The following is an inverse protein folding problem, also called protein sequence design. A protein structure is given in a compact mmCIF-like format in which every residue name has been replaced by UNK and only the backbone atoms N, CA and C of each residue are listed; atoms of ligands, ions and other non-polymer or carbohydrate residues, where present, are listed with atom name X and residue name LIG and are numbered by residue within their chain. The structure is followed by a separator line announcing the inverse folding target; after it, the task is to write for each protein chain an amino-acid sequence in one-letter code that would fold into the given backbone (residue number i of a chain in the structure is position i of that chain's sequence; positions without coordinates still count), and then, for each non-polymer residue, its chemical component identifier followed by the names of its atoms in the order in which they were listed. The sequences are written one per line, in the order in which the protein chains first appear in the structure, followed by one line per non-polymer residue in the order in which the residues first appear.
data_IF_365599363633
#
_entry.id   IF_365599363633
#
_cell.length_a   1.000
_cell.length_b   1.000
_cell.length_c   1.000
_cell.angle_alpha   90.00
_cell.angle_beta   90.00
_cell.angle_gamma   90.00
#
_symmetry.space_group_name_H-M   'P 1'
#
loop_
_entity.id
_entity.type
_entity.pdbx_description
1 polymer ?
#
# COMPACT_ATOMS: atom_id res chain seq x y z
N UNK A 1 -15.59 4.35 12.25
CA UNK A 1 -15.27 3.24 13.53
C UNK A 1 -14.82 3.88 14.74
N UNK A 2 -13.27 4.73 14.80
CA UNK A 2 -12.92 5.55 15.29
C UNK A 2 -14.02 6.50 15.86
N UNK A 3 -14.84 7.31 15.19
CA UNK A 3 -15.84 8.44 15.71
C UNK A 3 -17.03 7.68 16.43
N UNK A 4 -17.92 6.81 16.03
CA UNK A 4 -18.26 5.25 16.57
C UNK A 4 -18.22 5.12 18.42
N UNK A 5 -16.68 4.99 18.12
CA UNK A 5 -15.93 4.51 19.21
C UNK A 5 -16.31 5.75 20.32
N UNK A 6 -16.43 7.48 20.21
CA UNK A 6 -16.53 8.73 20.48
C UNK A 6 -15.25 9.26 20.12
N UNK A 7 -14.36 9.38 19.64
CA UNK A 7 -13.25 10.11 19.27
C UNK A 7 -13.72 11.21 18.55
N UNK A 8 -12.92 12.46 18.82
CA UNK A 8 -12.95 13.66 18.05
C UNK A 8 -13.16 13.60 16.99
N UNK A 9 -13.97 14.09 15.92
CA UNK A 9 -13.69 13.77 14.30
C UNK A 9 -12.98 13.78 13.22
N UNK A 10 -12.23 15.48 13.84
CA UNK A 10 -11.05 15.36 13.08
C UNK A 10 -9.69 15.06 13.91
N UNK A 11 -9.45 14.41 14.76
CA UNK A 11 -8.33 13.36 15.30
C UNK A 11 -8.54 12.15 14.73
N UNK A 12 -10.48 11.51 14.61
CA UNK A 12 -10.23 10.58 13.73
C UNK A 12 -9.87 10.15 12.23
N UNK A 13 -9.99 11.63 11.84
CA UNK A 13 -9.96 11.35 10.34
C UNK A 13 -8.48 11.87 10.42
N UNK A 14 -7.49 12.59 10.93
CA UNK A 14 -6.00 12.66 10.69
C UNK A 14 -5.40 11.02 11.19
N UNK A 15 -5.44 10.82 12.60
CA UNK A 15 -4.87 9.25 12.90
C UNK A 15 -5.46 8.24 11.30
N UNK A 16 -6.66 8.18 11.55
CA UNK A 16 -6.46 7.30 9.75
C UNK A 16 -5.85 7.86 8.35
N UNK A 17 -5.84 9.12 8.23
CA UNK A 17 -5.08 9.65 6.94
C UNK A 17 -3.45 8.78 7.36
N UNK A 18 -2.75 9.19 8.69
CA UNK A 18 -1.82 8.85 8.92
C UNK A 18 -1.69 7.57 8.68
N UNK A 19 -2.64 6.93 9.66
CA UNK A 19 -1.91 5.31 9.58
C UNK A 19 -2.63 4.47 8.46
N UNK A 20 -3.26 5.16 7.36
CA UNK A 20 -3.24 5.08 5.58
C UNK A 20 -1.64 4.85 5.19
N UNK A 21 -0.23 5.34 5.63
CA UNK A 21 0.81 5.01 5.09
C UNK A 21 1.34 4.07 5.29
N UNK A 22 1.52 3.09 6.28
CA UNK A 22 2.39 1.90 6.56
C UNK A 22 1.93 1.19 5.25
N UNK A 23 0.77 0.61 5.06
CA UNK A 23 0.59 -0.19 4.60
C UNK A 23 0.70 -0.01 2.69
N UNK A 24 0.23 0.80 2.12
CA UNK A 24 0.30 1.58 0.85
C UNK A 24 0.57 0.72 -0.30
N UNK A 25 2.26 0.22 -0.41
CA UNK A 25 3.04 -0.21 -1.31
C UNK A 25 2.61 -1.38 -1.90
N UNK A 26 2.22 -2.38 -0.56
CA UNK A 26 1.70 -3.95 -0.62
C UNK A 26 0.03 -3.79 -0.80
N UNK A 27 -0.86 -2.55 -1.01
CA UNK A 27 -2.04 -2.53 -0.57
C UNK A 27 -2.98 -3.01 -1.32
N UNK A 28 -3.92 -3.92 -1.60
CA UNK A 28 -4.72 -4.16 -2.56
C UNK A 28 -3.57 -5.49 -2.93
N UNK A 29 -3.46 -6.24 -2.42
CA UNK A 29 -2.39 -7.13 -2.50
C UNK A 29 -1.73 -7.29 -3.15
N UNK A 30 -0.54 -5.96 -3.18
CA UNK A 30 0.88 -5.77 -3.61
C UNK A 30 0.44 -5.14 -5.37
N UNK A 31 -1.32 -4.75 -5.33
CA UNK A 31 -0.98 -4.18 -6.78
C UNK A 31 -0.12 -2.87 -7.30
N UNK A 32 -0.02 -2.22 -6.50
CA UNK A 32 0.84 -0.85 -7.04
C UNK A 32 2.67 -1.18 -7.13
N UNK A 33 2.83 -2.59 -6.06
CA UNK A 33 4.51 -2.81 -6.79
C UNK A 33 4.53 -4.03 -7.77
N UNK A 34 3.27 -4.42 -8.35
CA UNK A 34 3.08 -5.37 -9.13
C UNK A 34 2.81 -4.88 -10.41
N UNK A 35 2.01 -3.28 -10.60
CA UNK A 35 1.79 -2.73 -11.94
C UNK A 35 3.46 -1.64 -11.58
N UNK A 36 4.26 -1.60 -10.72
CA UNK A 36 5.46 -0.70 -11.17
C UNK A 36 6.30 -2.06 -11.43
N UNK A 37 6.49 -3.46 -11.28
CA UNK A 37 7.34 -4.43 -11.96
C UNK A 37 6.87 -4.30 -13.10
N UNK A 38 5.35 -4.32 -13.38
CA UNK A 38 5.14 -4.05 -14.98
C UNK A 38 5.57 -3.57 -15.86
N UNK A 39 5.15 -2.10 -15.22
CA UNK A 39 5.90 -1.14 -16.40
C UNK A 39 7.31 -1.03 -16.75
N UNK A 40 7.81 -1.25 -15.66
CA UNK A 40 9.10 -1.01 -15.61
C UNK A 40 10.06 -2.06 -16.18
N UNK A 41 9.52 -3.61 -16.25
CA UNK A 41 10.10 -4.75 -16.61
C UNK A 41 10.79 -5.50 -15.22
N UNK A 42 11.13 -4.43 -14.31
CA UNK A 42 11.65 -5.70 -13.07
C UNK A 42 11.17 -6.59 -12.91
N UNK A 43 11.97 -7.67 -12.28
CA UNK A 43 11.25 -8.73 -11.19
C UNK A 43 10.87 -8.34 -10.17
N UNK A 44 9.54 -8.70 -10.10
CA UNK A 44 8.54 -8.24 -9.26
C UNK A 44 9.00 -8.74 -7.60
N UNK A 45 9.69 -9.83 -7.75
CA UNK A 45 10.31 -10.39 -6.16
C UNK A 45 11.66 -9.32 -5.45
N UNK A 46 12.41 -8.58 -7.18
CA UNK A 46 13.29 -7.83 -6.65
C UNK A 46 12.82 -6.32 -6.52
N UNK A 47 11.95 -5.89 -6.94
CA UNK A 47 11.33 -4.77 -6.25
C UNK A 47 10.57 -4.54 -5.08
N UNK A 48 9.79 -5.50 -4.87
CA UNK A 48 9.18 -5.98 -4.08
C UNK A 48 10.03 -5.59 -2.64
N UNK A 49 11.37 -6.40 -2.74
CA UNK A 49 12.19 -7.20 -1.60
C UNK A 49 12.80 -5.56 -0.99
N UNK A 50 12.78 -4.55 -2.31
CA UNK A 50 13.60 -3.15 -1.87
C UNK A 50 12.55 -2.73 -1.29
N UNK A 51 11.35 -2.57 -1.64
CA UNK A 51 10.13 -1.84 -1.17
C UNK A 51 10.09 -2.43 0.44
N UNK A 52 10.03 -3.43 0.53
CA UNK A 52 9.95 -4.02 1.76
C UNK A 52 11.15 -4.05 2.55
N UNK A 53 12.52 -3.38 2.54
CA UNK A 53 13.40 -3.23 3.11
C UNK A 53 12.98 -1.47 3.43
N UNK A 54 12.81 -0.92 2.96
CA UNK A 54 12.15 0.28 3.13
C UNK A 54 11.26 0.79 4.02
N UNK A 55 10.20 0.36 3.30
CA UNK A 55 8.57 0.65 4.26
C UNK A 55 8.45 0.04 5.57
N UNK A 56 9.33 -1.17 6.10
CA UNK A 56 8.88 -1.33 7.18
C UNK A 56 9.52 -0.98 8.52
N UNK A 57 10.83 -0.05 8.20
CA UNK A 57 11.65 1.11 8.92
C UNK A 57 10.78 2.40 9.14
N UNK A 58 9.56 2.71 8.54
CA UNK A 58 8.51 3.70 9.08
C UNK A 58 7.47 2.91 8.99
N UNK A 59 6.61 1.74 9.16
CA UNK A 59 5.87 0.98 9.82
C UNK A 59 6.41 0.88 11.03
N UNK A 60 7.65 0.59 11.65
CA UNK A 60 7.97 0.47 12.74
C UNK A 60 7.47 2.30 14.07
N UNK A 61 7.99 3.33 13.43
CA UNK A 61 7.47 4.43 13.52
C UNK A 61 6.14 4.77 13.90
N UNK A 62 5.47 4.13 12.46
CA UNK A 62 3.88 4.57 12.50
C UNK A 62 3.05 4.66 13.90
N UNK A 63 3.02 3.21 14.31
CA UNK A 63 2.31 3.46 15.70
C UNK A 63 2.02 4.26 16.91
N UNK A 64 4.19 4.85 16.84
CA UNK A 64 4.20 5.71 17.98
C UNK A 64 3.67 7.00 17.65
N UNK A 65 3.88 7.01 15.99
CA UNK A 65 3.02 8.29 15.52
C UNK A 65 1.78 8.52 15.92
N UNK A 66 0.52 7.32 15.68
CA UNK A 66 -0.33 7.42 15.73
C UNK A 66 -1.16 7.48 17.72
N UNK A 67 -0.32 7.00 18.20
CA UNK A 67 -0.61 7.54 19.47
C UNK A 67 -0.18 8.57 19.93
N UNK A 68 1.18 9.17 19.54
CA UNK A 68 1.57 10.86 19.63
C UNK A 68 -0.28 11.33 19.20
N UNK A 69 -0.39 11.55 18.09
CA UNK A 69 -1.58 11.95 17.52
C UNK A 69 -2.97 12.02 18.21
N UNK A 70 -3.25 11.16 18.73
CA UNK A 70 -4.15 10.72 19.72
C UNK A 70 -3.93 11.71 21.32
N UNK A 71 -3.21 11.49 22.12
CA UNK A 71 -2.92 12.35 22.90
C UNK A 71 -1.67 12.58 23.28
N UNK A 72 -0.42 12.92 22.83
CA UNK A 72 0.37 14.02 22.48
C UNK A 72 1.64 12.96 23.48
N UNK A 73 2.63 13.59 24.00
CA UNK A 73 3.61 12.90 24.74
C UNK A 73 3.31 11.77 26.07
N UNK A 74 2.01 12.03 26.74
CA UNK A 74 0.84 11.29 27.57
C UNK A 74 1.00 9.80 26.88
N UNK A 75 0.05 9.68 25.92
CA UNK A 75 -0.14 8.97 25.32
C UNK A 75 0.82 8.62 24.78
N UNK A 76 1.90 8.95 24.33
CA UNK A 76 3.05 7.76 24.22
C UNK A 76 3.85 7.17 25.47
N UNK A 77 3.81 8.42 26.73
CA UNK A 77 4.44 7.85 27.83
C UNK A 77 3.54 6.54 27.99
N UNK A 78 2.39 6.59 28.31
CA UNK A 78 1.63 5.02 28.51
C UNK A 78 1.81 3.91 27.62
N UNK A 79 1.33 4.56 26.40
CA UNK A 79 1.42 3.34 25.73
C UNK A 79 2.37 3.09 24.38
N UNK A 80 3.89 3.07 24.53
CA UNK A 80 4.89 2.60 23.65
C UNK A 80 5.27 1.32 23.86
N UNK A 81 4.80 0.92 24.88
CA UNK A 81 5.47 -0.94 24.63
C UNK A 81 4.65 -1.52 23.92
N UNK A 82 2.32 -1.43 23.96
CA UNK A 82 1.94 -1.77 23.17
C UNK A 82 2.19 -1.42 21.65
N UNK A 83 2.64 -0.08 21.19
CA UNK A 83 2.89 0.64 20.18
C UNK A 83 3.88 0.14 19.10
N UNK A 84 4.95 0.06 19.99
CA UNK A 84 6.18 -0.64 19.72
C UNK A 84 6.40 -2.04 19.31
N UNK A 85 5.70 -2.38 19.67
CA UNK A 85 4.98 -3.87 20.12
C UNK A 85 4.60 -4.32 18.71
N UNK A 86 3.35 -3.52 18.54
CA UNK A 86 2.29 -3.90 17.13
C UNK A 86 3.11 -3.17 16.21
N UNK A 87 4.17 -2.59 16.05
CA UNK A 87 5.19 -1.80 15.11
C UNK A 87 6.29 -2.75 14.47
N UNK A 88 7.08 -3.19 15.52
CA UNK A 88 7.79 -4.55 15.36
C UNK A 88 7.18 -5.65 14.72
N UNK A 89 6.30 -6.21 15.51
CA UNK A 89 5.55 -7.08 14.83
C UNK A 89 5.26 -7.18 13.50
N UNK A 90 4.54 -5.87 12.80
CA UNK A 90 3.83 -5.78 11.90
C UNK A 90 5.19 -5.09 10.61
N UNK A 91 6.29 -4.45 11.26
CA UNK A 91 7.46 -4.25 10.13
C UNK A 91 8.45 -5.51 10.14
N UNK A 92 8.11 -6.52 10.58
CA UNK A 92 9.34 -7.92 10.79
C UNK A 92 8.65 -8.97 9.64
N UNK A 93 7.43 -8.65 10.09
CA UNK A 93 6.47 -9.55 9.10
C UNK A 93 6.17 -8.66 7.73
N UNK A 94 6.22 -7.75 7.48
CA UNK A 94 5.91 -7.20 5.90
C UNK A 94 7.55 -7.57 5.31
N UNK A 95 8.73 -7.17 6.26
CA UNK A 95 9.58 -7.49 5.80
C UNK A 95 9.94 -8.89 5.49
N UNK A 96 9.72 -9.70 6.08
CA UNK A 96 9.34 -11.28 5.95
C UNK A 96 9.16 -12.02 4.85
N UNK A 97 7.88 -11.27 4.51
CA UNK A 97 6.57 -11.86 3.34
C UNK A 97 6.95 -11.30 2.40
N UNK A 98 7.34 -9.76 2.28
CA UNK A 98 7.91 -9.35 0.89
C UNK A 98 9.30 -9.52 0.44
N UNK A 99 10.32 -10.31 1.01
CA UNK A 99 11.55 -10.57 0.76
C UNK A 99 11.46 -12.46 0.29
N UNK A 100 10.65 -13.44 1.17
CA UNK A 100 10.79 -14.60 1.31
C UNK A 100 9.56 -15.03 1.04
N UNK A 101 8.02 -14.57 0.78
CA UNK A 101 6.99 -15.08 0.47
C UNK A 101 6.38 -14.68 -0.68
N UNK A 102 5.45 -13.42 -0.77
CA UNK A 102 5.22 -12.85 -1.61
C UNK A 102 4.82 -11.69 -1.33
N UNK A 103 4.97 -10.79 -1.90
CA UNK A 103 4.55 -9.10 -2.15
C UNK A 103 3.05 -9.43 -2.03
N UNK A 104 2.08 -10.04 -2.49
CA UNK A 104 0.73 -9.67 -2.39
C UNK A 104 0.48 -10.29 -0.97
N UNK A 105 1.41 -11.13 -0.30
CA UNK A 105 0.61 -11.29 1.21
C UNK A 105 1.06 -10.41 2.48
N UNK A 106 2.02 -9.51 1.69
CA UNK A 106 3.00 -8.78 3.11
C UNK A 106 1.98 -7.85 3.53
N UNK A 107 1.41 -6.82 3.68
CA UNK A 107 0.78 -6.41 4.24
C UNK A 107 -0.67 -7.37 4.81
N UNK A 108 -1.25 -8.44 4.69
CA UNK A 108 -1.78 -9.20 5.59
C UNK A 108 -1.29 -9.66 6.55
N UNK A 109 0.13 -10.36 6.18
CA UNK A 109 0.78 -10.74 7.34
C UNK A 109 1.14 -9.90 8.12
N UNK A 110 1.50 -9.32 7.89
CA UNK A 110 2.01 -7.80 8.47
C UNK A 110 0.82 -7.51 9.78
N UNK A 111 -0.40 -7.15 9.23
CA UNK A 111 -1.65 -6.64 9.82
C UNK A 111 -1.69 -7.78 11.04
N UNK A 112 -2.06 -8.99 10.56
CA UNK A 112 -2.14 -9.86 11.37
C UNK A 112 -1.20 -10.03 12.68
N UNK A 113 0.10 -9.76 12.29
CA UNK A 113 1.27 -9.95 13.39
C UNK A 113 1.13 -8.43 14.47
N UNK A 114 1.04 -7.76 13.48
CA UNK A 114 0.65 -6.22 14.27
C UNK A 114 -0.21 -6.33 15.44
N UNK A 115 -1.60 -6.90 14.98
CA UNK A 115 -2.90 -7.54 16.06
C UNK A 115 -2.46 -8.39 16.74
N UNK A 116 -1.79 -9.54 16.57
CA UNK A 116 -1.74 -10.68 17.60
C UNK A 116 -0.67 -9.53 18.56
N UNK A 117 0.20 -9.31 18.03
CA UNK A 117 1.31 -8.47 19.50
C UNK A 117 0.59 -7.69 19.95
N UNK A 118 -0.35 -6.89 19.47
CA UNK A 118 -1.03 -6.21 20.00
C UNK A 118 -1.75 -6.82 21.04
N UNK A 119 -2.15 -7.72 21.01
CA UNK A 119 -3.52 -8.60 21.56
C UNK A 119 -2.77 -9.47 22.84
N UNK A 120 -1.41 -9.73 22.18
CA UNK A 120 0.00 -10.74 23.62
C UNK A 120 0.12 -9.59 24.33
N UNK A 121 0.22 -8.66 24.20
CA UNK A 121 0.50 -7.50 24.99
C UNK A 121 0.18 -7.11 26.47
N UNK A 122 -0.10 -7.61 27.47
CA UNK A 122 -0.81 -7.15 28.83
C UNK A 122 -1.28 -5.89 28.93
N UNK A 123 -0.25 -5.08 29.07
CA UNK A 123 -0.46 -3.50 29.26
C UNK A 123 -1.43 -3.12 27.91
N UNK A 124 -1.82 -3.44 26.63
CA UNK A 124 -2.69 -3.14 25.78
C UNK A 124 -4.27 -3.08 26.51
N UNK A 125 -3.73 -4.01 27.09
CA UNK A 125 -5.36 -4.67 27.72
C UNK A 125 -5.66 -3.73 28.88
N UNK A 126 -5.18 -2.73 29.75
CA UNK A 126 -4.91 -2.05 30.34
C UNK A 126 -6.12 -0.68 30.24
N UNK A 127 -7.35 -0.81 30.39
CA UNK A 127 -8.10 0.78 29.97
C UNK A 127 -7.08 1.83 30.27
N UNK A 128 -7.05 3.39 29.50
CA UNK A 128 -6.53 3.82 29.26
C UNK A 128 -7.21 5.19 30.75
N UNK A 129 -6.20 5.97 31.17
CA UNK A 129 -6.30 6.93 32.38
C UNK A 129 -7.70 7.74 31.91
N UNK A 130 -8.66 7.85 33.12
CA UNK A 130 -9.88 8.41 32.92
C UNK A 130 -9.93 9.66 32.05
N UNK A 131 -8.54 10.30 32.75
CA UNK A 131 -7.98 11.75 31.74
C UNK A 131 -7.99 11.89 30.34
N UNK A 132 -7.34 10.45 29.64
CA UNK A 132 -7.11 10.24 28.27
C UNK A 132 -8.31 10.05 27.51
N UNK A 133 -9.54 9.30 28.31
CA UNK A 133 -10.38 9.10 27.92
C UNK A 133 -11.41 9.96 27.66
N UNK A 134 -11.24 11.20 28.47
CA UNK A 134 -11.88 12.65 28.49
C UNK A 134 -11.49 13.64 27.77
N UNK A 135 -10.40 13.36 26.99
CA UNK A 135 -9.42 13.98 26.62
C UNK A 135 -9.73 14.17 24.67
N UNK A 136 -10.36 12.60 24.85
CA UNK A 136 -10.14 11.72 23.37
C UNK A 136 -11.08 11.43 23.11
N UNK A 137 -12.49 11.15 23.55
CA UNK A 137 -13.72 10.66 24.00
C UNK A 137 -14.63 11.85 24.01
N UNK A 138 -15.04 12.09 22.72
CA UNK A 138 -16.19 14.04 22.68
C UNK A 138 -17.49 13.62 22.05
N UNK A 139 -17.64 11.79 21.91
CA UNK A 139 -18.94 11.61 21.06
C UNK A 139 -19.75 10.66 22.38
N UNK A 140 -20.89 10.44 21.83
CA UNK A 140 -21.70 9.54 22.58
C UNK A 140 -21.22 8.08 22.52
N UNK A 141 -20.88 7.63 22.86
CA UNK A 141 -20.26 6.10 22.62
C UNK A 141 -22.04 5.50 22.37
N UNK A 142 -21.98 4.37 21.57
CA UNK A 142 -23.35 4.12 21.07
C UNK A 142 -23.62 2.44 22.56
N UNK A 143 -24.73 2.34 22.73
CA UNK A 143 -24.99 1.65 24.20
C UNK A 143 -24.43 0.33 23.41
N UNK A 144 -24.80 -0.55 22.04
CA UNK A 144 -24.54 -1.69 21.80
C UNK A 144 -22.94 -2.06 21.58
N UNK A 145 -22.17 -1.32 21.76
CA UNK A 145 -20.82 -1.36 21.94
C UNK A 145 -20.57 -2.16 23.46
N UNK A 146 -21.30 -2.46 24.17
CA UNK A 146 -20.89 -2.93 25.78
C UNK A 146 -21.39 -4.61 25.59
N UNK A 147 -21.93 -4.94 24.47
CA UNK A 147 -22.24 -6.25 24.99
C UNK A 147 -21.35 -6.81 24.46
N UNK A 148 -20.53 -8.05 24.52
CA UNK A 148 -19.64 -9.31 24.51
C UNK A 148 -20.23 -10.17 23.19
N UNK A 149 -19.44 -9.89 21.83
CA UNK A 149 -20.01 -10.94 21.56
C UNK A 149 -19.19 -12.23 21.36
N UNK A 150 -20.67 -13.41 20.89
CA UNK A 150 -20.07 -14.34 21.30
C UNK A 150 -19.30 -14.85 20.69
N UNK A 151 -17.91 -15.94 21.10
CA UNK A 151 -16.56 -15.95 20.54
C UNK A 151 -17.01 -17.06 19.05
N UNK A 152 -17.61 -17.86 19.03
CA UNK A 152 -17.81 -18.09 17.67
C UNK A 152 -18.32 -17.30 16.25
N UNK A 153 -18.60 -16.01 17.10
CA UNK A 153 -19.30 -14.99 15.96
C UNK A 153 -17.92 -14.19 15.36
N UNK A 154 -17.34 -13.96 16.38
CA UNK A 154 -15.86 -13.59 16.54
C UNK A 154 -14.97 -14.50 15.53
N UNK A 155 -14.84 -15.41 15.44
CA UNK A 155 -13.98 -16.20 15.00
C UNK A 155 -15.06 -16.18 13.60
N UNK A 156 -15.82 -16.69 13.59
CA UNK A 156 -16.35 -16.13 12.47
C UNK A 156 -16.62 -14.73 11.22
N UNK A 157 -16.18 -14.24 11.63
CA UNK A 157 -15.92 -12.50 11.05
C UNK A 157 -14.83 -12.41 11.21
N UNK A 158 -13.79 -13.12 11.22
CA UNK A 158 -12.33 -13.52 10.55
C UNK A 158 -12.18 -14.20 9.88
N UNK A 159 -13.06 -15.09 9.65
CA UNK A 159 -13.17 -16.33 7.92
C UNK A 159 -12.95 -15.36 7.09
N UNK A 160 -13.18 -14.51 6.52
CA UNK A 160 -12.56 -13.33 5.23
C UNK A 160 -11.01 -13.52 5.52
N UNK A 161 -10.68 -13.07 6.09
CA UNK A 161 -8.95 -13.17 6.16
C UNK A 161 -8.25 -14.41 6.08
N UNK A 162 -8.88 -15.09 7.17
CA UNK A 162 -8.12 -16.49 7.14
C UNK A 162 -8.36 -17.52 5.68
N UNK A 163 -9.73 -17.01 5.08
CA UNK A 163 -9.61 -17.73 3.49
C UNK A 163 -8.04 -17.32 2.62
N UNK A 164 -8.42 -15.53 2.85
CA UNK A 164 -7.21 -15.12 1.88
C UNK A 164 -5.86 -15.43 1.87
N UNK A 165 -5.47 -15.42 3.25
CA UNK A 165 -4.06 -16.55 3.90
C UNK A 165 -4.06 -17.63 3.37
N UNK A 166 -4.89 -18.53 3.37
CA UNK A 166 -4.86 -19.81 3.18
C UNK A 166 -4.95 -19.79 1.71
N UNK A 167 -5.57 -19.53 0.90
CA UNK A 167 -5.62 -19.26 -0.71
C UNK A 167 -4.36 -19.11 -1.15
N UNK A 168 -3.99 -17.87 -0.77
CA UNK A 168 -2.46 -17.27 -1.17
C UNK A 168 -1.58 -17.82 -1.21
N UNK A 169 -1.38 -18.26 0.17
CA UNK A 169 -0.39 -19.08 0.84
C UNK A 169 -0.21 -20.81 -0.17
N UNK A 170 -1.48 -20.94 -0.43
CA UNK A 170 -1.56 -22.51 -1.14
C UNK A 170 -1.10 -21.98 -2.74
N UNK A 171 -1.09 -21.11 -3.51
CA UNK A 171 -0.98 -20.36 -4.58
C UNK A 171 0.36 -20.20 -5.20
N UNK A 172 1.25 -20.19 -3.48
CA UNK A 172 2.73 -19.89 -3.52
C UNK A 172 3.32 -21.06 -3.35
N UNK A 173 3.07 -22.05 -3.23
CA UNK A 173 3.59 -23.52 -3.50
C UNK A 173 4.16 -23.70 -4.69
N UNK A 174 5.42 -24.46 -4.94
CA UNK A 174 6.09 -24.38 -6.05
C UNK A 174 5.07 -25.15 -7.17
N UNK A 175 4.54 -26.23 -6.91
CA UNK A 175 4.15 -26.97 -7.86
C UNK A 175 2.40 -26.03 -8.52
N UNK A 176 2.29 -25.75 -7.43
CA UNK A 176 0.69 -24.75 -7.64
C UNK A 176 0.90 -23.53 -8.23
N UNK A 177 2.01 -23.27 -8.10
CA UNK A 177 2.44 -21.64 -8.75
C UNK A 177 2.54 -21.88 -10.17
N UNK A 178 3.59 -22.99 -10.64
CA UNK A 178 4.13 -23.68 -11.71
C UNK A 178 2.52 -23.84 -12.13
N UNK A 179 1.56 -24.68 -11.89
CA UNK A 179 0.01 -25.17 -12.44
C UNK A 179 -0.40 -23.94 -13.21
N UNK A 180 -0.83 -22.73 -12.00
CA UNK A 180 -1.30 -21.67 -12.41
C UNK A 180 -1.05 -20.73 -13.51
N UNK A 181 0.89 -20.77 -13.70
CA UNK A 181 1.20 -20.55 -14.56
C UNK A 181 1.10 -20.44 -15.70
N UNK A 182 0.99 -22.50 -15.70
CA UNK A 182 0.63 -22.58 -17.12
C UNK A 182 -1.02 -22.50 -17.98
N UNK A 183 -1.73 -21.80 -16.94
CA UNK A 183 -3.22 -21.14 -17.34
C UNK A 183 -2.78 -19.94 -17.73
N UNK A 184 -1.57 -19.13 -17.29
CA UNK A 184 -1.30 -18.07 -18.20
C UNK A 184 -1.39 -18.35 -19.79
N UNK A 185 -1.67 -17.21 -20.69
CA UNK A 185 -1.87 -17.23 -22.11
C UNK A 185 -1.19 -15.94 -23.02
N UNK A 186 0.01 -15.97 -23.27
CA UNK A 186 0.31 -15.04 -24.09
C UNK A 186 0.09 -14.94 -25.63
N UNK A 187 -0.12 -13.52 -25.80
CA UNK A 187 -0.33 -13.66 -27.37
C UNK A 187 0.01 -12.10 -27.84
N UNK A 188 0.48 -11.82 -28.88
CA UNK A 188 1.02 -10.39 -30.10
C UNK A 188 -0.56 -9.62 -29.78
N UNK A 189 -0.42 -8.65 -29.16
CA UNK A 189 -1.30 -7.61 -29.34
C UNK A 189 -1.77 -7.20 -30.52
N UNK A 190 -2.82 -7.51 -31.65
CA UNK A 190 -2.19 -6.90 -33.06
C UNK A 190 -2.77 -5.52 -32.97
N UNK A 191 -1.49 -5.02 -34.36
CA UNK A 191 -1.08 -3.89 -34.76
C UNK A 191 -0.40 -2.64 -33.66
N UNK A 192 0.25 -3.48 -32.63
CA UNK A 192 1.15 -3.05 -32.00
C UNK A 192 2.42 -3.41 -32.39
N UNK A 193 2.76 -2.88 -33.12
CA UNK A 193 4.43 -3.19 -33.54
C UNK A 193 4.81 -1.98 -33.28
N UNK A 194 5.96 -1.72 -32.09
CA UNK A 194 7.31 -0.74 -31.22
C UNK A 194 8.55 -1.51 -31.98
N UNK A 195 9.65 -0.37 -32.43
CA UNK A 195 10.53 -0.76 -32.71
C UNK A 195 11.48 -0.15 -31.42
N UNK A 196 12.83 -0.68 -31.15
CA UNK A 196 13.51 0.22 -30.95
C UNK A 196 14.16 0.92 -31.29
N UNK A 197 15.32 1.86 -31.14
CA UNK A 197 16.49 2.87 -31.80
C UNK A 197 16.96 1.77 -32.96
N UNK A 198 17.06 0.61 -32.71
CA UNK A 198 18.26 -0.08 -33.46
C UNK A 198 17.47 -1.16 -34.31
N UNK A 199 15.97 -0.77 -34.52
CA UNK A 199 14.71 -1.17 -35.15
C UNK A 199 14.46 -3.07 -35.24
N UNK A 200 14.82 -3.25 -33.49
CA UNK A 200 14.46 -4.13 -33.34
C UNK A 200 13.24 -4.34 -32.22
N UNK A 201 11.88 -5.64 -32.32
CA UNK A 201 11.13 -5.29 -31.67
C UNK A 201 10.91 -5.00 -30.47
N UNK A 202 9.76 -3.95 -29.63
CA UNK A 202 10.13 -4.37 -28.47
C UNK A 202 9.15 -5.22 -27.57
N UNK A 203 9.05 -5.59 -26.90
CA UNK A 203 8.20 -6.64 -26.34
C UNK A 203 7.10 -6.35 -25.40
N UNK A 204 6.52 -5.18 -25.61
CA UNK A 204 5.75 -4.05 -25.07
C UNK A 204 4.26 -4.84 -25.95
N UNK A 205 4.16 -5.44 -27.01
CA UNK A 205 3.19 -6.11 -27.86
C UNK A 205 2.54 -7.32 -27.66
N UNK A 206 3.18 -8.28 -26.51
CA UNK A 206 3.01 -9.45 -25.44
C UNK A 206 2.11 -9.08 -24.45
N UNK A 207 0.82 -9.18 -25.12
CA UNK A 207 0.01 -9.14 -23.72
C UNK A 207 0.01 -10.55 -23.36
N UNK A 208 -0.12 -10.58 -21.91
CA UNK A 208 -0.16 -12.01 -21.09
C UNK A 208 -1.10 -11.31 -20.46
N UNK A 209 -2.21 -12.94 -20.44
CA UNK A 209 -3.82 -13.15 -19.76
C UNK A 209 -3.72 -14.15 -18.86
N UNK A 210 -2.85 -13.86 -17.34
CA UNK A 210 -2.97 -14.85 -16.14
C UNK A 210 -4.00 -14.68 -15.73
N UNK A 211 -4.85 -15.35 -16.07
CA UNK A 211 -6.63 -15.74 -15.56
C UNK A 211 -6.77 -16.32 -14.18
N UNK A 212 -6.13 -16.99 -14.11
CA UNK A 212 -6.38 -18.04 -12.49
C UNK A 212 -5.07 -17.40 -11.77
N UNK A 213 -3.98 -17.47 -12.03
CA UNK A 213 -2.71 -16.73 -11.19
C UNK A 213 -2.90 -15.53 -10.79
N UNK A 214 -3.76 -14.02 -11.67
CA UNK A 214 -4.19 -13.31 -11.01
C UNK A 214 -4.48 -13.00 -9.28
N UNK A 215 -3.89 -12.16 -8.59
CA UNK A 215 -4.25 -12.02 -7.21
C UNK A 215 -5.81 -11.83 -7.47
N UNK A 216 -6.41 -11.16 -7.95
CA UNK A 216 -7.85 -10.11 -8.10
C UNK A 216 -8.58 -11.87 -8.41
N UNK A 217 -8.26 -12.85 -9.05
CA UNK A 217 -9.32 -14.30 -9.49
C UNK A 217 -8.66 -14.95 -8.03
N UNK A 218 -8.32 -15.21 -7.35
CA UNK A 218 -7.60 -15.65 -5.76
C UNK A 218 -8.27 -14.93 -4.74
N UNK A 219 -8.41 -13.61 -4.69
CA UNK A 219 -9.96 -13.14 -3.87
C UNK A 219 -10.73 -13.26 -4.38
N UNK A 220 -11.36 -13.17 -5.41
CA UNK A 220 -12.49 -13.93 -5.45
C UNK A 220 -12.98 -15.05 -5.62
N UNK A 221 -12.00 -15.89 -5.55
CA UNK A 221 -12.23 -17.31 -5.27
C UNK A 221 -12.49 -17.28 -3.31
N UNK A 222 -11.78 -16.45 -2.63
CA UNK A 222 -11.66 -16.41 -1.08
C UNK A 222 -13.15 -15.80 -0.89
N UNK A 223 -13.32 -14.42 -1.88
CA UNK A 223 -14.81 -14.31 -1.56
C UNK A 223 -16.07 -15.18 -1.84
N UNK A 224 -16.01 -16.02 -2.75
CA UNK A 224 -17.12 -17.12 -2.46
C UNK A 224 -16.93 -17.82 -1.67
N UNK A 225 -15.92 -18.18 -1.00
CA UNK A 225 -15.83 -19.35 -0.08
C UNK A 225 -15.79 -18.70 1.20
N UNK A 226 -15.80 -16.99 1.20
CA UNK A 226 -16.03 -16.70 2.40
C UNK A 226 -18.34 -16.40 2.95
N UNK A 227 -18.45 -16.33 1.75
CA UNK A 227 -20.38 -16.08 1.20
C UNK A 227 -20.72 -17.28 1.90
N UNK A 228 -20.48 -18.74 1.49
CA UNK A 228 -20.35 -20.17 1.92
C UNK A 228 -20.24 -20.13 3.14
N UNK A 229 -19.09 -19.70 3.81
CA UNK A 229 -18.85 -19.84 5.33
C UNK A 229 -19.72 -19.43 6.19
N UNK A 230 -19.93 -17.92 5.37
CA UNK A 230 -20.86 -17.13 6.20
C UNK A 230 -22.57 -17.02 6.15
N UNK A 231 -22.74 -17.96 5.51
CA UNK A 231 -24.08 -18.69 5.05
C UNK A 231 -24.68 -17.51 3.95
N UNK A 232 -24.32 -16.50 3.56
CA UNK A 232 -24.63 -15.27 2.86
C UNK A 232 -25.29 -16.10 1.72
N UNK A 233 -26.88 -15.85 0.98
CA UNK A 233 -27.22 -16.15 -0.16
C UNK A 233 -26.93 -15.45 -1.20
N UNK A 234 -26.22 -17.00 -2.20
CA UNK A 234 -25.83 -16.09 -3.98
C UNK A 234 -26.46 -14.92 -4.26
N UNK A 235 -27.52 -14.96 -4.13
CA UNK A 235 -28.25 -13.70 -4.55
C UNK A 235 -28.12 -12.22 -4.17
N UNK A 236 -27.74 -12.12 -2.60
CA UNK A 236 -27.99 -11.08 -1.61
C UNK A 236 -25.96 -10.82 -1.96
N UNK A 237 -24.58 -12.30 -2.00
CA UNK A 237 -23.69 -11.81 -2.67
C UNK A 237 -23.40 -10.88 -4.14
N UNK A 238 -23.95 -11.84 -4.84
CA UNK A 238 -23.70 -11.25 -6.27
C UNK A 238 -24.40 -9.94 -6.89
N UNK A 239 -25.84 -9.72 -5.86
CA UNK A 239 -26.23 -8.34 -5.86
C UNK A 239 -24.98 -7.47 -5.17
N UNK A 240 -24.72 -7.73 -4.56
CA UNK A 240 -23.76 -6.52 -3.49
C UNK A 240 -22.50 -6.37 -4.07
N UNK A 241 -21.77 -7.79 -4.60
CA UNK A 241 -20.71 -7.46 -5.47
C UNK A 241 -20.97 -7.02 -6.74
N UNK A 242 -21.97 -6.80 -7.41
CA UNK A 242 -22.25 -5.99 -8.61
C UNK A 242 -22.66 -4.46 -8.05
N UNK A 243 -23.25 -3.96 -7.00
CA UNK A 243 -22.77 -2.57 -6.45
C UNK A 243 -21.54 -2.19 -6.20
N UNK A 244 -21.01 -3.04 -5.31
CA UNK A 244 -19.42 -2.32 -5.68
C UNK A 244 -18.67 -2.89 -7.00
N UNK A 245 -19.15 -3.33 -7.87
CA UNK A 245 -18.48 -3.18 -8.85
C UNK A 245 -18.71 -1.61 -9.66
N UNK A 246 -20.37 -1.41 -9.57
CA UNK A 246 -21.20 -0.01 -9.89
C UNK A 246 -20.38 1.01 -9.33
N UNK A 247 -20.01 1.13 -7.96
CA UNK A 247 -19.36 2.07 -6.88
C UNK A 247 -18.21 2.51 -7.62
N UNK A 248 -17.29 1.13 -7.89
CA UNK A 248 -15.70 1.23 -7.80
C UNK A 248 -15.66 1.84 -9.82
N UNK A 249 -16.82 1.84 -10.44
CA UNK A 249 -16.58 1.91 -12.08
C UNK A 249 -15.80 3.20 -12.91
N UNK A 250 -15.93 4.21 -11.93
CA UNK A 250 -14.42 5.24 -12.19
C UNK A 250 -13.36 4.95 -11.48
N UNK A 251 -13.04 4.49 -10.44
CA UNK A 251 -11.78 3.87 -10.25
C UNK A 251 -11.29 2.97 -11.35
N UNK A 252 -11.70 1.97 -11.56
CA UNK A 252 -11.64 0.98 -12.55
C UNK A 252 -11.42 1.92 -14.11
N UNK A 253 -11.99 2.73 -14.58
CA UNK A 253 -11.69 3.86 -15.81
C UNK A 253 -10.66 4.52 -15.40
N UNK A 254 -10.27 5.19 -14.40
CA UNK A 254 -9.37 5.73 -14.19
C UNK A 254 -7.96 4.97 -14.00
N UNK A 255 -7.47 4.02 -13.07
CA UNK A 255 -6.40 3.32 -13.10
C UNK A 255 -6.26 2.25 -14.40
N UNK A 256 -6.88 2.07 -15.32
CA UNK A 256 -7.31 1.56 -16.19
C UNK A 256 -6.28 2.74 -18.01
N UNK A 257 -7.48 3.54 -17.37
CA UNK A 257 -6.30 5.11 -18.70
C UNK A 257 -5.58 5.34 -18.35
N UNK A 258 -4.94 5.32 -16.79
CA UNK A 258 -4.07 5.89 -16.53
C UNK A 258 -2.42 4.54 -16.66
N UNK A 259 -2.99 2.85 -16.47
CA UNK A 259 -1.94 2.38 -17.31
C UNK A 259 -1.66 2.69 -18.74
N UNK A 260 -2.70 2.86 -19.75
CA UNK A 260 -2.62 2.51 -20.67
C UNK A 260 -2.06 4.29 -21.52
N UNK A 261 -1.94 5.23 -20.20
CA UNK A 261 -1.42 6.24 -20.84
C UNK A 261 0.27 5.96 -20.17
N UNK A 262 0.68 5.42 -19.79
CA UNK A 262 2.05 4.92 -18.94
C UNK A 262 2.50 3.69 -20.08
N UNK A 263 1.88 3.16 -20.41
CA UNK A 263 2.12 1.80 -21.86
C UNK A 263 2.54 3.06 -22.84
N UNK A 264 1.30 4.21 -23.29
CA UNK A 264 1.79 5.19 -24.27
C UNK A 264 3.53 5.73 -23.83
N UNK A 265 3.23 6.12 -22.75
CA UNK A 265 4.68 7.05 -22.29
C UNK A 265 5.84 6.21 -22.61
N UNK A 266 6.01 4.94 -22.24
CA UNK A 266 7.05 4.19 -22.39
C UNK A 266 7.29 3.91 -23.57
N UNK A 267 6.41 3.33 -24.52
CA UNK A 267 6.51 2.81 -26.06
C UNK A 267 6.95 4.20 -26.72
N UNK A 268 6.64 4.82 -26.86
CA UNK A 268 6.74 6.28 -27.51
C UNK A 268 8.26 6.73 -27.17
N UNK A 269 8.72 6.70 -25.82
CA UNK A 269 10.08 7.17 -25.56
C UNK A 269 9.94 8.37 -24.42
N UNK A 270 8.89 8.85 -24.22
CA UNK A 270 8.36 10.25 -23.26
C UNK A 270 8.96 9.55 -22.06
N UNK A 271 9.04 8.89 -21.51
CA UNK A 271 9.37 8.53 -20.05
C UNK A 271 11.06 8.29 -19.86
N UNK A 272 11.55 7.85 -21.11
CA UNK A 272 12.77 7.63 -21.60
C UNK A 272 13.72 8.92 -21.74
N UNK A 273 12.58 9.96 -22.50
CA UNK A 273 13.25 11.21 -22.72
C UNK A 273 13.27 11.95 -21.26
N UNK A 274 12.29 12.14 -20.61
CA UNK A 274 12.47 12.52 -19.48
C UNK A 274 13.30 12.31 -18.26
N UNK A 275 13.79 10.80 -18.27
CA UNK A 275 14.36 9.97 -17.23
C UNK A 275 16.18 10.61 -17.73
N UNK A 276 16.55 10.62 -18.72
CA UNK A 276 17.41 10.92 -19.30
C UNK A 276 18.04 12.78 -18.40
N UNK A 277 16.99 13.49 -18.94
CA UNK A 277 16.74 14.57 -18.65
C UNK A 277 17.40 14.59 -16.93
N UNK A 278 16.44 14.12 -15.88
CA UNK A 278 16.08 13.80 -14.33
C UNK A 278 17.82 13.54 -14.30
N UNK A 279 17.76 12.20 -14.47
CA UNK A 279 19.46 11.73 -14.76
C UNK A 279 20.40 12.80 -14.68
N UNK A 280 20.43 14.05 -15.63
CA UNK A 280 21.02 15.29 -14.98
C UNK A 280 21.43 15.88 -13.69
N UNK A 281 20.51 15.40 -12.46
CA UNK A 281 20.60 15.86 -11.28
C UNK A 281 21.67 14.81 -10.64
N UNK A 282 22.51 13.48 -11.49
CA UNK A 282 23.36 13.22 -10.77
C UNK A 282 23.27 12.39 -9.53
N UNK A 283 23.63 12.29 -8.57
CA UNK A 283 23.98 11.93 -7.00
C UNK A 283 22.27 12.06 -6.09
N UNK A 284 21.78 13.72 -6.42
CA UNK A 284 20.70 14.15 -6.38
C UNK A 284 19.39 13.02 -6.45
N UNK A 285 19.76 12.39 -7.61
CA UNK A 285 18.25 11.26 -7.65
C UNK A 285 18.16 10.94 -7.19
N UNK A 286 18.88 9.75 -6.29
CA UNK A 286 18.73 8.71 -4.86
C UNK A 286 17.97 9.81 -4.03
N UNK A 287 18.17 11.21 -3.65
CA UNK A 287 17.23 12.21 -2.65
C UNK A 287 15.57 12.28 -3.16
N UNK A 288 16.09 12.83 -4.69
CA UNK A 288 14.79 13.40 -5.60
C UNK A 288 13.73 12.34 -5.85
N UNK A 289 14.10 10.99 -5.75
CA UNK A 289 13.50 9.85 -6.08
C UNK A 289 11.78 9.60 -5.49
N UNK A 290 12.05 9.46 -3.80
CA UNK A 290 11.13 9.45 -3.35
C UNK A 290 10.09 10.68 -3.14
N UNK A 291 10.89 11.74 -3.63
CA UNK A 291 9.35 13.05 -3.82
C UNK A 291 8.85 13.25 -5.10
N UNK A 292 9.17 12.42 -6.16
CA UNK A 292 8.66 11.83 -7.44
C UNK A 292 7.47 11.42 -7.13
N UNK A 293 7.60 10.20 -6.72
CA UNK A 293 6.47 8.99 -6.21
C UNK A 293 5.87 9.99 -5.19
N UNK A 294 6.01 10.56 -4.10
CA UNK A 294 5.27 10.97 -3.07
C UNK A 294 4.46 11.98 -3.94
N UNK A 295 4.81 13.12 -4.83
CA UNK A 295 4.14 14.04 -5.58
C UNK A 295 3.19 13.31 -6.56
N UNK A 296 3.75 12.35 -7.63
CA UNK A 296 2.30 11.47 -7.83
C UNK A 296 1.50 11.25 -7.54
N UNK A 297 1.30 10.42 -6.35
CA UNK A 297 0.60 9.94 -5.62
C UNK A 297 0.09 10.89 -4.36
N UNK A 298 0.60 12.33 -4.28
CA UNK A 298 -0.14 13.55 -3.67
C UNK A 298 -1.65 13.92 -4.42
N UNK A 299 -1.25 13.95 -5.69
CA UNK A 299 -2.11 14.68 -6.84
C UNK A 299 -2.56 13.39 -7.62
N UNK A 300 -2.52 12.29 -7.40
CA UNK A 300 -3.17 11.11 -8.09
C UNK A 300 -4.08 10.56 -7.03
N UNK A 301 -3.47 10.68 -5.76
CA UNK A 301 -4.52 9.56 -4.92
C UNK A 301 -4.14 7.91 -4.86
N UNK A 302 -3.09 7.57 -5.74
CA UNK A 302 -2.95 6.21 -5.87
C UNK A 302 -1.32 6.09 -6.46
N UNK A 303 -1.01 5.30 -5.28
CA UNK A 303 0.49 4.72 -5.49
C UNK A 303 0.75 3.51 -6.57
N UNK A 304 -0.78 2.78 -7.39
CA UNK A 304 -0.46 2.08 -8.43
C UNK A 304 -0.70 3.57 -9.83
N UNK A 305 -1.14 4.29 -9.76
CA UNK A 305 -1.35 4.92 -10.66
C UNK A 305 -0.03 5.85 -11.05
N UNK A 306 0.65 6.22 -9.68
CA UNK A 306 1.88 6.79 -9.89
C UNK A 306 3.28 6.32 -10.15
N UNK A 307 3.41 4.57 -10.37
CA UNK A 307 3.84 3.64 -9.97
C UNK A 307 3.82 3.78 -11.32
N UNK A 308 2.70 3.44 -12.49
CA UNK A 308 2.14 3.28 -13.51
C UNK A 308 3.02 4.42 -14.34
N UNK A 309 2.89 5.90 -13.78
CA UNK A 309 3.14 7.10 -14.37
C UNK A 309 4.54 7.04 -14.75
N UNK A 310 5.37 7.06 -13.14
CA UNK A 310 7.18 7.87 -13.15
C UNK A 310 7.89 6.26 -12.67
N UNK A 311 7.44 4.90 -12.63
CA UNK A 311 8.23 3.84 -12.43
C UNK A 311 9.17 3.59 -13.87
N UNK A 312 8.55 3.41 -15.18
CA UNK A 312 9.81 3.52 -16.57
C UNK A 312 10.95 4.86 -16.03
N UNK A 313 10.22 6.03 -15.74
CA UNK A 313 11.35 7.62 -15.78
C UNK A 313 12.60 6.68 -14.66
N UNK A 314 12.15 6.33 -13.92
CA UNK A 314 12.76 6.28 -12.87
C UNK A 314 13.43 5.42 -12.88
N UNK A 315 13.57 4.46 -13.30
CA UNK A 315 14.52 3.30 -14.38
C UNK A 315 15.11 4.20 -15.23
N UNK A 316 14.47 4.59 -15.89
CA UNK A 316 15.50 5.06 -17.01
C UNK A 316 16.44 6.01 -16.35
N UNK A 317 16.38 7.20 -15.50
CA UNK A 317 17.17 7.64 -14.76
C UNK A 317 18.19 7.10 -13.77
N UNK A 318 17.78 5.81 -13.53
CA UNK A 318 18.70 5.03 -12.78
C UNK A 318 19.85 4.55 -13.32
N UNK A 319 19.37 4.35 -14.73
CA UNK A 319 20.35 3.46 -15.66
C UNK A 319 21.50 4.40 -16.17
N UNK A 320 20.90 6.02 -16.30
CA UNK A 320 21.79 7.22 -17.09
C UNK A 320 22.88 7.29 -16.03
N UNK A 321 22.37 7.60 -14.56
CA UNK A 321 23.19 7.88 -13.11
C UNK A 321 23.72 6.96 -12.47
N UNK A 322 23.88 5.52 -13.23
CA UNK A 322 24.69 4.70 -12.31
C UNK A 322 24.00 4.37 -10.94
N UNK A 323 23.19 4.09 -10.93
CA UNK A 323 22.26 4.04 -9.73
C UNK A 323 21.41 2.61 -9.72
N UNK A 324 21.06 1.83 -8.65
CA UNK A 324 19.87 0.83 -8.89
C UNK A 324 19.18 0.94 -9.50
N UNK A 325 18.19 0.10 -10.58
CA UNK A 325 16.79 0.12 -11.09
C UNK A 325 16.08 -0.12 -10.20
N UNK A 326 15.93 -0.75 -9.67
CA UNK A 326 15.48 -1.68 -8.52
C UNK A 326 15.01 -0.13 -6.96
N UNK A 327 16.32 0.11 -6.94
CA UNK A 327 16.11 1.48 -5.64
C UNK A 327 15.43 2.34 -6.16
N UNK A 328 15.82 2.91 -7.46
CA UNK A 328 14.64 3.60 -7.75
C UNK A 328 13.30 3.90 -8.18
N UNK A 329 12.79 2.33 -8.59
CA UNK A 329 11.54 2.17 -8.60
C UNK A 329 11.00 1.87 -7.43
N UNK A 330 11.55 1.35 -6.13
CA UNK A 330 11.14 1.11 -4.62
C UNK A 330 11.39 2.59 -4.05
N UNK A 331 11.99 3.32 -3.97
CA UNK A 331 11.36 5.05 -3.72
C UNK A 331 10.81 5.68 -4.13
N UNK A 332 9.97 5.26 -5.44
CA UNK A 332 9.18 5.91 -5.92
C UNK A 332 8.09 5.76 -5.35
N UNK A 333 7.56 4.29 -5.15
CA UNK A 333 6.50 3.37 -4.34
C UNK A 333 6.68 3.85 -3.22
N UNK A 334 7.85 3.60 -2.63
CA UNK A 334 7.50 4.06 -0.88
C UNK A 334 7.63 5.54 -0.29
N UNK A 335 8.10 6.34 -1.26
CA UNK A 335 7.72 7.68 -1.26
C UNK A 335 6.40 8.26 -1.83
N UNK A 336 5.41 7.65 -2.81
CA UNK A 336 4.52 7.73 -3.23
C UNK A 336 3.32 7.13 -1.84
N UNK A 337 3.64 6.21 -1.37
CA UNK A 337 2.69 6.10 0.34
C UNK A 337 2.44 7.01 1.46
N UNK A 338 3.73 7.93 1.13
CA UNK A 338 3.80 8.95 2.42
C UNK A 338 3.48 10.17 1.53
N UNK A 339 3.01 10.35 0.41
CA UNK A 339 2.30 11.15 -0.35
C UNK A 339 0.19 11.03 -0.08
N UNK A 340 0.18 9.85 -0.16
CA UNK A 340 -1.33 9.19 -0.12
C UNK A 340 -2.31 9.92 0.65
N UNK A 341 -1.31 10.64 1.86
CA UNK A 341 -2.05 10.88 3.01
C UNK A 341 -2.60 12.26 2.92
N UNK A 342 -1.89 12.77 2.16
CA UNK A 342 -2.20 14.50 1.27
C UNK A 342 -3.28 14.51 0.38
N UNK A 343 -3.54 13.88 -0.22
CA UNK A 343 -3.97 13.40 -1.62
C UNK A 343 -5.56 14.11 -1.54
N UNK A 344 -6.03 14.73 -2.48
CA UNK A 344 -7.41 15.83 -2.10
C UNK A 344 -8.24 14.47 -2.06
N UNK A 345 -7.98 13.47 -3.05
CA UNK A 345 -9.21 12.26 -3.11
C UNK A 345 -9.29 11.70 -1.19
N UNK A 346 -8.18 11.80 -0.47
CA UNK A 346 -8.04 10.52 0.68
C UNK A 346 -8.86 12.18 1.63
N UNK A 347 -8.49 13.19 1.61
CA UNK A 347 -8.93 14.09 2.07
C UNK A 347 -10.77 14.29 2.48
N UNK A 348 -11.00 14.67 0.86
CA UNK A 348 -12.27 14.49 1.11
C UNK A 348 -13.33 13.47 1.29
N UNK A 349 -12.65 12.23 1.28
CA UNK A 349 -13.15 11.05 1.72
C UNK A 349 -13.19 10.95 3.40
N UNK A 350 -12.05 11.18 3.85
CA UNK A 350 -12.06 11.33 5.50
C UNK A 350 -12.77 12.59 6.13
N UNK A 351 -12.91 14.15 5.00
CA UNK A 351 -14.06 14.68 5.34
C UNK A 351 -15.15 14.47 5.80
N UNK A 352 -15.50 13.65 4.69
CA UNK A 352 -17.11 13.20 4.01
C UNK A 352 -17.82 12.23 5.17
N UNK A 353 -16.44 11.03 5.95
CA UNK A 353 -16.99 10.08 6.92
C UNK A 353 -17.02 10.84 8.67
N UNK A 354 -16.66 12.00 8.49
CA UNK A 354 -16.34 13.12 9.49
C UNK A 354 -17.35 13.77 9.95
N UNK A 355 -18.52 14.30 8.48
CA UNK A 355 -19.74 15.19 8.77
C UNK A 355 -18.07 16.82 8.71
N UNK A 356 -17.11 16.75 8.22
CA UNK A 356 -16.60 17.64 7.91
C UNK A 356 -16.38 18.25 6.60
N UNK A 357 -17.00 17.98 5.81
CA UNK A 357 -17.59 18.49 3.90
C UNK A 357 -17.00 19.84 3.67
N UNK A 358 -15.97 20.23 3.21
CA UNK A 358 -15.41 21.64 3.23
C UNK A 358 -14.69 22.17 3.80
N UNK A 359 -14.23 21.05 4.62
CA UNK A 359 -12.82 21.42 5.63
C UNK A 359 -11.46 20.47 5.12
N UNK A 360 -11.72 20.27 4.01
CA UNK A 360 -10.30 19.40 3.27
C UNK A 360 -8.92 20.20 3.91
N UNK A 361 -9.00 21.52 3.78
CA UNK A 361 -7.84 22.05 4.19
C UNK A 361 -7.26 22.62 5.62
N UNK A 362 -8.24 22.05 5.98
CA UNK A 362 -7.99 21.94 7.81
C UNK A 362 -7.15 20.66 8.22
N UNK A 363 -7.71 19.80 7.42
CA UNK A 363 -7.01 18.48 7.55
C UNK A 363 -5.93 18.25 6.78
N UNK A 364 -5.55 18.57 6.06
CA UNK A 364 -4.70 18.92 4.75
C UNK A 364 -3.30 19.42 5.78
N UNK A 365 -3.35 20.93 6.33
CA UNK A 365 -2.19 21.51 7.41
C UNK A 365 -1.96 20.89 8.38
N UNK A 366 -3.15 20.04 8.89
CA UNK A 366 -2.66 19.18 9.88
C UNK A 366 -1.65 17.82 9.41
N UNK A 367 -2.18 17.10 8.37
CA UNK A 367 -1.40 16.23 7.61
C UNK A 367 -0.40 16.35 6.86
N UNK A 368 -0.15 17.57 6.82
CA UNK A 368 0.76 17.93 5.86
C UNK A 368 2.30 17.80 6.29
N UNK A 369 2.81 18.27 7.75
CA UNK A 369 3.72 18.17 8.25
C UNK A 369 4.38 16.76 8.39
N UNK A 370 3.35 16.17 8.60
CA UNK A 370 3.77 14.59 9.01
C UNK A 370 4.36 13.71 7.53
N UNK A 371 3.73 13.83 6.70
CA UNK A 371 3.59 13.21 5.30
C UNK A 371 5.47 13.96 4.61
N UNK A 372 5.82 15.25 4.82
CA UNK A 372 6.96 15.87 4.86
C UNK A 372 7.98 15.28 5.47
N UNK A 373 7.71 15.10 7.49
CA UNK A 373 8.68 14.66 7.94
C UNK A 373 9.39 13.14 7.45
N UNK A 374 7.85 12.36 7.27
CA UNK A 374 8.42 10.85 6.67
C UNK A 374 8.67 10.62 5.35
N UNK A 375 9.02 11.80 4.37
CA UNK A 375 9.31 11.66 3.10
C UNK A 375 10.38 11.91 3.10
N UNK A 376 11.18 12.97 4.06
CA UNK A 376 12.36 13.48 3.92
C UNK A 376 13.19 12.38 5.17
N UNK A 377 12.28 11.17 6.04
CA UNK A 377 13.07 10.24 6.38
C UNK A 377 13.38 9.23 4.95
N UNK A 378 12.59 9.03 4.49
CA UNK A 378 12.59 7.86 3.49
C UNK A 378 13.29 8.74 2.19
N UNK A 379 13.66 10.08 1.79
CA UNK A 379 14.87 10.40 1.62
C UNK A 379 15.90 9.71 2.15
N UNK A 380 16.41 9.89 3.04
CA UNK A 380 17.21 9.58 3.70
C UNK A 380 17.86 7.94 3.58
N UNK A 381 16.90 7.50 3.75
CA UNK A 381 16.91 5.89 3.75
C UNK A 381 17.59 5.26 2.20
N UNK A 382 16.99 6.37 1.11
CA UNK A 382 17.47 5.85 -0.14
C UNK A 382 18.79 6.54 -0.49
N UNK A 383 18.99 7.49 0.09
CA UNK A 383 20.39 8.30 0.22
C UNK A 383 21.28 7.15 0.35
N UNK A 384 20.79 6.88 1.67
CA UNK A 384 21.58 5.87 2.21
C UNK A 384 21.96 4.24 1.62
N UNK A 385 20.74 3.88 1.05
CA UNK A 385 20.64 2.76 0.16
C UNK A 385 21.43 2.56 -1.09
N UNK A 386 21.87 4.03 -1.71
CA UNK A 386 22.43 4.41 -3.09
C UNK A 386 23.72 4.00 -2.89
N UNK A 387 24.36 4.05 -1.28
CA UNK A 387 25.93 4.48 -0.75
C UNK A 387 26.51 2.76 -0.37
N UNK A 388 27.40 2.79 -0.20
CA UNK A 388 28.24 1.97 0.40
C UNK A 388 27.81 1.87 1.86
N UNK A 389 26.86 2.55 3.01
CA UNK A 389 26.04 2.50 4.03
C UNK A 389 25.07 1.32 4.00
N UNK A 390 24.32 1.22 3.23
CA UNK A 390 22.86 0.53 3.10
C UNK A 390 23.19 -0.10 2.09
N UNK A 391 23.61 -0.01 1.24
CA UNK A 391 23.98 -1.11 0.12
C UNK A 391 24.03 -2.35 -0.12
N UNK A 392 24.43 -2.77 1.46
CA UNK A 392 23.70 -4.21 1.51
C UNK A 392 22.77 -4.43 1.29
N UNK A 393 21.25 -3.56 1.32
CA UNK A 393 20.14 -3.86 2.05
C UNK A 393 19.23 -3.78 0.30
N UNK A 394 20.40 -3.52 -0.82
CA UNK A 394 20.08 -4.16 -2.26
C UNK A 394 20.48 -5.81 -2.43
N UNK A 395 19.40 -6.45 -3.32
CA UNK A 395 19.53 -7.89 -3.85
C UNK A 395 20.52 -7.77 -4.75
#
# INVERSE_FOLDING_TARGET
MLVALGFDPVRAAVVALVANTAPVAFGAMGTPVVTLAQVTGLPLDSVASVVGRQTPLLALVVPLVLVWLVDGRRGLRETWIPALACGVAFAVAQFAASNYVSAQLADIGAALAGAGALVAVPRARVPATEAVRTSVLTGARSEELDEEDPRGEVVRAYAPYALIVVIFSIAQIPAVKDWLAGATRTFDWPFLDVANPDGDPVGGNVFSWPIVSTGGTLVLIAGVLTAAVIGVHARVAVKEWLATVYELRFAILTVTSVLALAYVMNLSGQAATIGHFVAAAGAGLAFLSPVLGWFGVAVSGSDTSSNALFGALQVTAAQQSGLSPELLAAANSSGGVLGKMISPQNLTIACAAVGLAGREGDLLRKVLPWSLGLLLVMCLIVVGQSTAALGWMLP
#
